data_IF_879459994430
#
_entry.id   IF_879459994430
#
_cell.length_a   1.000
_cell.length_b   1.000
_cell.length_c   1.000
_cell.angle_alpha   90.00
_cell.angle_beta   90.00
_cell.angle_gamma   90.00
#
_symmetry.space_group_name_H-M   'P 1'
#
loop_
_entity.id
_entity.type
_entity.pdbx_description
1 polymer ?
#
# COMPACT_ATOMS: atom_id res chain seq x y z
N UNK A 1 12.57 3.80 -33.41
CA UNK A 1 12.65 3.14 -32.15
C UNK A 1 11.44 1.78 -32.03
N UNK A 2 12.31 0.74 -31.80
CA UNK A 2 11.52 -0.38 -31.85
C UNK A 2 10.99 -0.33 -30.92
N UNK A 3 9.74 -0.77 -30.79
CA UNK A 3 8.44 -1.38 -29.56
C UNK A 3 9.56 -1.86 -28.25
N UNK A 4 10.15 -2.88 -28.70
CA UNK A 4 11.04 -3.42 -26.98
C UNK A 4 12.20 -2.52 -26.47
N UNK A 5 12.50 -1.11 -26.86
CA UNK A 5 13.03 -0.48 -26.08
C UNK A 5 11.96 0.75 -25.31
N UNK A 6 10.68 0.94 -26.05
CA UNK A 6 10.07 1.52 -25.54
C UNK A 6 9.64 0.64 -24.46
N UNK A 7 8.96 -0.24 -24.22
CA UNK A 7 8.84 -1.52 -23.32
C UNK A 7 9.75 -1.79 -22.01
N UNK A 8 10.84 -2.07 -22.62
CA UNK A 8 11.99 -1.95 -21.48
C UNK A 8 12.36 -0.67 -20.64
N UNK A 9 12.27 0.37 -21.32
CA UNK A 9 12.51 1.81 -21.01
C UNK A 9 11.20 1.87 -19.87
N UNK A 10 9.94 1.89 -19.92
CA UNK A 10 8.67 2.15 -19.07
C UNK A 10 8.97 0.51 -18.06
N UNK A 11 9.30 -0.68 -18.52
CA UNK A 11 9.37 -1.35 -16.91
C UNK A 11 10.74 -1.03 -16.14
N UNK A 12 11.33 -0.42 -16.42
CA UNK A 12 12.61 -0.25 -15.44
C UNK A 12 12.00 1.44 -14.69
N UNK A 13 11.33 2.52 -15.50
CA UNK A 13 10.93 3.62 -15.27
C UNK A 13 9.49 3.17 -13.62
N UNK A 14 8.99 2.17 -14.29
CA UNK A 14 8.17 1.20 -13.23
C UNK A 14 8.83 0.70 -12.20
N UNK A 15 9.56 -0.07 -12.42
CA UNK A 15 10.39 -0.59 -11.49
C UNK A 15 10.93 0.09 -10.40
N UNK A 16 11.47 1.16 -10.84
CA UNK A 16 11.77 2.40 -9.79
C UNK A 16 11.09 2.63 -9.20
N UNK A 17 10.04 2.88 -9.51
CA UNK A 17 8.61 3.80 -8.84
C UNK A 17 8.13 2.86 -7.65
N UNK A 18 8.30 1.36 -7.97
CA UNK A 18 7.68 0.64 -7.27
C UNK A 18 8.15 0.16 -5.93
N UNK A 19 9.79 0.25 -5.92
CA UNK A 19 10.61 0.51 -5.12
C UNK A 19 10.60 1.47 -3.98
N UNK A 20 10.26 2.76 -4.78
CA UNK A 20 10.17 3.94 -4.13
C UNK A 20 8.74 4.18 -3.02
N UNK A 21 7.82 3.56 -3.50
CA UNK A 21 6.36 3.43 -3.17
C UNK A 21 6.36 2.61 -2.07
N UNK A 22 7.16 1.60 -2.23
CA UNK A 22 7.31 0.63 -1.25
C UNK A 22 8.18 0.39 -0.03
N UNK A 23 8.84 1.60 -0.22
CA UNK A 23 10.37 2.35 0.04
C UNK A 23 9.12 3.66 1.31
N UNK A 24 8.69 4.03 1.32
CA UNK A 24 7.65 5.18 1.36
C UNK A 24 6.86 4.26 2.36
N UNK A 25 5.91 3.48 1.93
CA UNK A 25 4.85 1.83 2.85
C UNK A 25 5.59 1.48 4.12
N UNK A 26 6.80 1.30 3.58
CA UNK A 26 8.00 0.41 5.07
C UNK A 26 8.14 1.64 5.77
N UNK A 27 8.82 2.29 5.55
CA UNK A 27 8.77 3.83 6.25
C UNK A 27 7.69 4.74 7.34
N UNK A 28 6.51 4.50 6.73
CA UNK A 28 5.09 5.08 7.50
C UNK A 28 4.68 3.32 8.26
N UNK A 29 4.73 2.41 8.16
CA UNK A 29 4.72 1.21 8.93
C UNK A 29 5.25 0.42 9.59
N UNK A 30 6.80 0.62 9.81
CA UNK A 30 8.06 0.57 10.51
C UNK A 30 7.02 0.53 12.28
N UNK A 31 7.09 2.48 12.58
CA UNK A 31 6.88 2.75 13.29
C UNK A 31 5.17 2.21 14.33
N UNK A 32 4.50 2.03 12.94
CA UNK A 32 2.81 1.40 13.37
C UNK A 32 3.13 0.05 13.96
N UNK A 33 4.18 -0.75 13.24
CA UNK A 33 4.22 -2.07 13.86
C UNK A 33 5.02 -2.29 15.24
N UNK A 34 5.73 -0.83 15.16
CA UNK A 34 6.57 -1.50 17.07
C UNK A 34 5.73 -1.12 17.65
N UNK A 35 5.00 -0.30 17.76
CA UNK A 35 3.39 0.80 18.61
C UNK A 35 4.67 1.95 19.33
N UNK A 36 5.75 2.42 18.58
CA UNK A 36 6.01 4.17 18.93
C UNK A 36 5.02 5.46 18.84
N UNK A 37 3.88 4.98 17.69
CA UNK A 37 2.98 6.16 17.78
C UNK A 37 1.74 5.35 18.25
N UNK A 38 1.12 5.78 18.76
CA UNK A 38 -0.34 5.64 19.77
C UNK A 38 -1.42 5.87 18.76
N UNK A 39 -2.39 4.84 18.92
CA UNK A 39 -3.78 4.90 17.36
C UNK A 39 -4.08 6.09 17.91
N UNK A 40 -4.13 6.75 19.03
CA UNK A 40 -5.17 7.80 19.85
C UNK A 40 -4.05 9.07 18.59
N UNK A 41 -3.01 9.09 18.48
CA UNK A 41 -1.94 10.48 17.31
C UNK A 41 -2.62 10.48 16.37
N UNK A 42 -3.27 9.07 15.97
CA UNK A 42 -3.71 9.56 14.76
C UNK A 42 -4.65 10.16 14.09
N UNK A 43 -5.10 10.70 13.54
CA UNK A 43 -6.32 11.39 13.03
C UNK A 43 -6.92 10.84 12.10
N UNK A 44 -6.30 9.63 11.49
CA UNK A 44 -7.00 8.12 10.75
C UNK A 44 -7.38 7.30 11.71
N UNK A 45 -9.35 7.79 12.42
CA UNK A 45 -9.95 6.96 12.98
C UNK A 45 -11.00 6.34 11.57
N UNK A 46 -10.85 4.71 11.12
CA UNK A 46 -12.23 4.32 10.58
C UNK A 46 -13.15 4.70 11.16
N UNK A 47 -14.46 4.66 10.80
CA UNK A 47 -15.47 5.02 11.70
C UNK A 47 -16.03 3.80 12.17
N UNK A 48 -15.33 2.33 11.58
CA UNK A 48 -15.84 1.07 12.74
C UNK A 48 -14.80 0.79 13.94
N UNK A 49 -13.42 1.79 14.14
CA UNK A 49 -12.67 1.64 14.97
C UNK A 49 -12.80 2.71 15.84
N UNK A 50 -14.12 3.10 16.10
CA UNK A 50 -14.57 4.33 17.18
C UNK A 50 -15.63 3.14 18.01
N UNK A 51 -16.02 2.39 17.71
CA UNK A 51 -17.04 1.35 18.59
C UNK A 51 -15.79 0.10 19.40
N UNK A 52 -14.55 -0.04 18.93
CA UNK A 52 -13.56 -0.67 19.58
C UNK A 52 -13.02 -0.24 20.86
N UNK A 53 -12.84 -1.08 21.71
CA UNK A 53 -12.02 0.14 23.21
C UNK A 53 -10.67 0.30 22.76
N UNK A 54 -9.67 0.95 23.41
CA UNK A 54 -8.36 1.59 22.92
C UNK A 54 -7.87 0.27 22.58
N UNK A 55 -7.74 -1.03 23.59
CA UNK A 55 -6.97 -2.36 23.81
C UNK A 55 -7.77 -2.37 22.47
N UNK A 56 -8.89 -2.94 22.22
CA UNK A 56 -8.90 -3.61 20.93
C UNK A 56 -8.37 -2.88 19.16
N UNK A 57 -8.42 -1.65 19.42
CA UNK A 57 -7.64 -0.90 18.15
C UNK A 57 -5.93 -0.67 18.25
N UNK A 58 -5.32 -1.25 19.49
CA UNK A 58 -3.97 -1.85 19.63
C UNK A 58 -4.12 -3.31 19.25
N UNK A 59 -5.00 -4.01 19.33
CA UNK A 59 -4.83 -5.17 19.04
C UNK A 59 -4.54 -5.74 17.87
N UNK A 60 -5.53 -4.54 16.95
CA UNK A 60 -5.65 -4.98 15.14
C UNK A 60 -4.86 -3.93 14.81
N UNK A 61 -4.57 -3.21 15.51
CA UNK A 61 -3.45 -2.13 14.73
C UNK A 61 -1.94 -2.67 14.46
N UNK A 62 -1.38 -3.44 15.42
CA UNK A 62 -0.15 -4.33 15.09
C UNK A 62 -0.22 -5.37 13.79
N UNK A 63 -1.54 -6.24 13.39
CA UNK A 63 -1.56 -7.10 12.50
C UNK A 63 -1.65 -6.28 11.16
N UNK A 64 -2.16 -5.44 11.46
CA UNK A 64 -2.65 -4.61 10.30
C UNK A 64 -1.43 -3.87 9.52
N UNK A 65 -0.56 -3.41 10.53
CA UNK A 65 0.24 -2.73 10.25
C UNK A 65 1.66 -3.68 9.63
N UNK A 66 1.50 -4.85 9.93
CA UNK A 66 2.53 -5.80 9.85
C UNK A 66 1.85 -6.35 8.38
N UNK A 67 1.40 -6.38 8.23
CA UNK A 67 0.29 -6.98 6.98
C UNK A 67 0.75 -6.02 5.75
N UNK A 68 0.62 -4.89 6.27
CA UNK A 68 0.71 -3.73 5.25
C UNK A 68 2.92 -3.59 5.05
N UNK A 69 3.48 -3.84 6.39
CA UNK A 69 4.93 -4.20 5.73
C UNK A 69 4.78 -5.13 4.80
N UNK A 70 4.35 -6.21 4.58
CA UNK A 70 4.19 -7.60 3.73
C UNK A 70 3.99 -7.03 2.23
N UNK A 71 3.20 -6.28 2.26
CA UNK A 71 2.81 -5.58 0.94
C UNK A 71 3.66 -4.59 0.53
N UNK A 72 3.89 -3.45 1.28
CA UNK A 72 5.13 -2.66 1.06
C UNK A 72 6.51 -3.57 0.26
N UNK A 73 7.01 -5.22 1.19
CA UNK A 73 7.79 -5.68 0.54
C UNK A 73 7.82 -6.19 -0.52
N UNK A 74 6.40 -7.03 -0.85
CA UNK A 74 6.12 -7.47 -1.98
C UNK A 74 6.28 -6.56 -3.30
N UNK A 75 5.86 -5.73 -2.64
CA UNK A 75 6.13 -4.18 -4.10
C UNK A 75 7.41 -4.16 -4.35
N UNK A 76 8.52 -3.51 -3.46
CA UNK A 76 10.31 -3.53 -3.49
C UNK A 76 10.19 -4.65 -4.21
N UNK A 77 9.97 -5.79 -4.11
CA UNK A 77 10.40 -7.73 -4.37
C UNK A 77 10.39 -7.60 -6.05
N UNK A 78 8.64 -7.37 -6.50
CA UNK A 78 8.72 -6.93 -7.68
C UNK A 78 9.07 -5.72 -8.12
N UNK A 79 9.08 -4.31 -7.71
CA UNK A 79 10.15 -3.56 -8.84
C UNK A 79 11.81 -4.09 -9.03
N UNK A 80 12.41 -4.62 -7.90
CA UNK A 80 13.92 -5.54 -8.41
C UNK A 80 13.64 -6.33 -9.21
N UNK A 81 12.63 -7.10 -9.01
CA UNK A 81 12.62 -7.80 -10.24
C UNK A 81 12.16 -7.87 -11.73
N UNK A 82 11.24 -6.49 -11.43
CA UNK A 82 11.00 -5.82 -13.07
C UNK A 82 12.14 -4.88 -13.62
N UNK A 83 13.12 -4.49 -12.84
CA UNK A 83 14.46 -4.06 -13.01
C UNK A 83 15.61 -4.78 -13.55
N UNK A 84 15.79 -6.33 -12.62
CA UNK A 84 16.83 -7.13 -13.05
C UNK A 84 16.71 -7.81 -14.27
N UNK A 85 15.48 -7.98 -14.51
CA UNK A 85 14.62 -8.65 -16.06
C UNK A 85 14.39 -7.59 -17.26
N UNK A 86 14.34 -6.06 -16.66
CA UNK A 86 14.38 -5.31 -17.67
C UNK A 86 16.06 -4.99 -18.21
N UNK A 87 17.12 -5.07 -16.92
CA UNK A 87 18.51 -5.23 -17.74
C UNK A 87 19.22 -6.27 -18.64
N UNK A 88 18.54 -7.34 -18.01
CA UNK A 88 19.05 -8.62 -19.31
C UNK A 88 18.47 -8.53 -20.61
N UNK A 89 17.22 -7.69 -20.97
CA UNK A 89 17.32 -7.64 -22.20
C UNK A 89 15.90 -8.70 -22.08
N UNK A 90 15.58 -8.77 -21.32
CA UNK A 90 14.21 -10.33 -21.31
C UNK A 90 12.90 -9.30 -20.91
N UNK A 91 12.56 -8.71 -21.91
CA UNK A 91 11.14 -8.08 -22.41
C UNK A 91 9.89 -8.23 -21.43
N UNK A 92 9.57 -10.02 -21.86
CA UNK A 92 8.42 -10.34 -21.49
C UNK A 92 8.47 -11.22 -20.28
N UNK A 93 9.28 -10.94 -19.18
CA UNK A 93 9.49 -11.05 -17.68
C UNK A 93 9.36 -10.06 -17.34
N UNK A 94 9.95 -9.01 -17.85
CA UNK A 94 10.16 -7.79 -17.46
C UNK A 94 8.74 -6.54 -17.32
N UNK A 95 8.08 -7.08 -18.62
CA UNK A 95 7.06 -6.37 -18.42
C UNK A 95 5.48 -7.19 -17.50
N UNK A 96 5.98 -8.25 -17.50
CA UNK A 96 4.92 -9.60 -16.28
C UNK A 96 5.08 -8.61 -15.06
N UNK A 97 6.21 -8.43 -14.66
CA UNK A 97 6.62 -7.99 -12.52
C UNK A 97 6.09 -6.85 -12.95
N UNK A 98 5.92 -5.61 -14.15
CA UNK A 98 5.38 -4.01 -13.94
C UNK A 98 3.36 -4.37 -13.77
N UNK A 99 3.10 -5.38 -14.66
CA UNK A 99 1.59 -5.63 -14.40
C UNK A 99 1.52 -6.26 -12.89
N UNK A 100 2.54 -7.45 -12.42
CA UNK A 100 2.13 -7.81 -11.46
C UNK A 100 1.99 -6.41 -10.00
N UNK A 101 3.28 -5.33 -10.46
CA UNK A 101 3.45 -4.19 -9.87
C UNK A 101 1.80 -3.07 -9.49
N UNK A 102 1.20 -2.72 -10.96
CA UNK A 102 0.34 -2.60 -10.76
C UNK A 102 -0.90 -3.06 -10.13
N UNK A 103 -0.84 -4.33 -10.64
CA UNK A 103 -2.19 -4.97 -9.79
C UNK A 103 -2.16 -4.90 -8.13
N UNK A 104 -0.50 -4.98 -7.60
CA UNK A 104 -0.30 -4.94 -6.10
C UNK A 104 -1.23 -3.44 -5.75
N UNK A 105 -0.91 -2.18 -6.35
CA UNK A 105 -1.24 -1.39 -6.21
C UNK A 105 -2.58 -0.78 -6.58
N UNK A 106 -3.09 -1.41 -7.37
CA UNK A 106 -4.88 -1.66 -7.66
C UNK A 106 -5.67 -2.36 -6.26
N UNK A 107 -4.56 -3.38 -5.76
CA UNK A 107 -5.50 -4.00 -4.67
C UNK A 107 -5.39 -2.73 -3.49
N UNK A 108 -4.29 -2.03 -3.19
CA UNK A 108 -4.22 -1.51 -1.85
C UNK A 108 -4.67 0.04 -2.53
N UNK A 109 -5.00 0.54 -3.67
CA UNK A 109 -5.32 1.85 -3.52
C UNK A 109 -7.24 1.24 -3.65
N UNK A 110 -7.66 0.40 -3.73
CA UNK A 110 -8.98 -0.38 -3.76
C UNK A 110 -9.31 -0.25 -2.09
N UNK A 111 -8.54 -1.05 -1.51
CA UNK A 111 -8.47 -1.29 0.20
C UNK A 111 -8.29 0.14 0.68
N UNK A 112 -7.71 1.68 0.62
CA UNK A 112 -7.74 2.67 0.78
C UNK A 112 -8.71 3.22 0.41
N UNK A 113 -9.61 3.26 -1.13
CA UNK A 113 -11.19 3.45 -1.38
C UNK A 113 -11.56 2.70 -0.49
N UNK A 114 -12.14 1.41 0.37
CA UNK A 114 -13.19 1.24 0.96
C UNK A 114 -12.67 1.45 2.22
N UNK A 115 -11.62 1.78 2.76
CA UNK A 115 -11.57 2.17 4.18
C UNK A 115 -11.88 3.67 4.36
N UNK A 116 -11.89 4.82 2.95
CA UNK A 116 -11.82 5.98 2.81
C UNK A 116 -13.39 5.92 3.25
N UNK A 117 -14.06 5.15 2.26
CA UNK A 117 -15.58 5.21 1.93
C UNK A 117 -16.37 4.93 3.25
N UNK A 118 -15.72 3.76 4.36
CA UNK A 118 -15.84 3.53 5.55
C UNK A 118 -15.83 4.81 6.77
N UNK A 119 -15.02 5.67 5.87
CA UNK A 119 -15.05 6.38 6.99
C UNK A 119 -15.95 7.62 6.68
N UNK A 120 -16.55 7.89 5.85
CA UNK A 120 -17.30 9.17 5.30
C UNK A 120 -18.73 8.30 5.62
N UNK A 121 -19.34 7.28 5.58
CA UNK A 121 -20.51 6.46 5.34
C UNK A 121 -20.69 7.09 7.32
N UNK A 122 -19.54 6.89 8.26
CA UNK A 122 -19.45 6.57 9.24
C UNK A 122 -20.22 8.24 10.00
N UNK A 123 -19.11 9.22 9.39
CA UNK A 123 -19.32 10.28 9.74
C UNK A 123 -20.86 10.72 9.52
N UNK A 124 -21.18 10.43 8.11
CA UNK A 124 -22.52 10.70 7.95
C UNK A 124 -23.80 9.88 9.10
N UNK A 125 -23.46 8.96 9.64
CA UNK A 125 -24.05 8.45 10.67
C UNK A 125 -24.09 9.48 11.89
N UNK A 126 -23.30 9.92 12.49
CA UNK A 126 -23.13 10.55 13.58
C UNK A 126 -23.74 11.77 13.54
N UNK A 127 -23.37 12.59 11.99
CA UNK A 127 -24.40 13.83 12.10
C UNK A 127 -26.05 13.80 12.07
N UNK A 128 -26.19 12.24 11.61
CA UNK A 128 -27.65 12.13 11.80
C UNK A 128 -28.35 11.82 12.98
N UNK A 129 -27.45 11.39 14.41
CA UNK A 129 -27.68 10.32 15.38
C UNK A 129 -27.54 12.11 16.16
N UNK A 130 -26.88 13.00 15.87
CA UNK A 130 -26.88 14.61 16.63
C UNK A 130 -28.05 15.35 16.72
N UNK A 131 -29.10 15.54 15.67
CA UNK A 131 -30.39 15.72 15.34
C UNK A 131 -31.34 14.78 16.33
#
# INVERSE_FOLDING_TARGET
MSSANIWLGASLIFGILMIWIGTVLMLVCIPLARGDVRASEYSYRPVQLYRLTDEEKDRLGKPTAIASMAVAALFILSGLASIALGVTVNVGPAIMYMFLGTAVLAVLALLGILLASLYFVGLAREKSAAK
#
